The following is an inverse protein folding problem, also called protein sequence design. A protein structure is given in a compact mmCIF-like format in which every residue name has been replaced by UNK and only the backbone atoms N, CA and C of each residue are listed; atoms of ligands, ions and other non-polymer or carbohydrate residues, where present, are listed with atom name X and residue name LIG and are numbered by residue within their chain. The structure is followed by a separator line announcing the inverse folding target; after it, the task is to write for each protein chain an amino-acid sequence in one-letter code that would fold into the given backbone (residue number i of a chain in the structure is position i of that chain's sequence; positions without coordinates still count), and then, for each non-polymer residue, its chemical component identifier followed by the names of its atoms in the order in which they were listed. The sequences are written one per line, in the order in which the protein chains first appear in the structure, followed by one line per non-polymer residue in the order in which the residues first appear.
data_IF_177048256032
#
_entry.id   IF_177048256032
#
_cell.length_a   1.000
_cell.length_b   1.000
_cell.length_c   1.000
_cell.angle_alpha   90.00
_cell.angle_beta   90.00
_cell.angle_gamma   90.00
#
_symmetry.space_group_name_H-M   'P 1'
#
loop_
_entity.id
_entity.type
_entity.pdbx_description
1 polymer ?
#
# COMPACT_ATOMS: atom_id res chain seq x y z
N UNK A 1 -1.31 -4.62 -10.45
CA UNK A 1 -0.84 -3.60 -9.34
C UNK A 1 0.28 -3.54 -8.55
N UNK A 2 -0.19 -4.56 -7.40
CA UNK A 2 0.88 -4.82 -6.41
C UNK A 2 2.69 -4.85 -7.52
N UNK A 3 2.34 -6.33 -8.32
CA UNK A 3 3.80 -6.54 -9.29
C UNK A 3 3.84 -5.57 -10.01
N UNK A 4 3.16 -4.49 -10.48
CA UNK A 4 3.70 -3.59 -11.24
C UNK A 4 4.68 -2.48 -10.51
N UNK A 5 4.12 -1.98 -9.45
CA UNK A 5 4.53 -1.22 -8.09
C UNK A 5 5.91 -1.92 -7.87
N UNK A 6 6.05 -3.69 -7.72
CA UNK A 6 7.80 -3.94 -7.38
C UNK A 6 8.19 -3.80 -8.65
N UNK A 7 7.75 -4.19 -9.88
CA UNK A 7 8.56 -4.14 -11.00
C UNK A 7 8.57 -2.79 -11.59
N UNK A 8 8.38 -1.45 -11.29
CA UNK A 8 8.62 -0.01 -10.74
C UNK A 8 9.47 0.27 -9.97
N UNK A 9 9.45 -0.65 -9.01
CA UNK A 9 11.25 -0.74 -8.10
C UNK A 9 12.19 -0.69 -8.25
N UNK A 10 12.01 -2.34 -9.00
CA UNK A 10 13.57 -2.37 -9.94
C UNK A 10 13.97 -1.72 -10.69
N UNK A 11 13.07 -1.10 -11.57
CA UNK A 11 13.37 0.03 -12.71
C UNK A 11 14.18 0.81 -11.95
N UNK A 12 13.39 1.46 -10.63
CA UNK A 12 13.90 2.56 -9.89
C UNK A 12 15.10 1.99 -9.22
N UNK A 13 15.77 0.90 -9.12
CA UNK A 13 16.97 0.63 -8.08
C UNK A 13 16.73 0.25 -6.56
N UNK A 14 15.64 -0.19 -6.63
CA UNK A 14 15.18 -0.45 -5.51
C UNK A 14 14.61 -1.93 -5.09
N UNK A 15 15.77 -2.89 -4.80
CA UNK A 15 15.98 -4.25 -5.33
C UNK A 15 15.20 -4.87 -3.62
N UNK A 16 14.97 -4.26 -2.85
CA UNK A 16 14.69 -4.89 -1.35
C UNK A 16 13.25 -4.20 -0.74
N UNK A 17 12.02 -5.05 -0.68
CA UNK A 17 10.57 -4.53 -0.14
C UNK A 17 10.37 -5.40 0.62
N UNK A 18 9.49 -5.75 2.44
CA UNK A 18 9.22 -6.53 2.35
C UNK A 18 7.31 -5.89 2.19
N UNK A 19 6.43 -7.27 2.10
CA UNK A 19 4.62 -7.33 1.73
C UNK A 19 3.93 -7.31 3.06
N UNK A 20 2.89 -7.02 3.14
CA UNK A 20 2.23 -7.33 4.40
C UNK A 20 0.82 -6.90 3.50
N UNK A 21 0.08 -8.47 3.91
CA UNK A 21 -1.42 -8.21 3.87
C UNK A 21 -2.40 -7.07 4.97
N UNK A 22 -3.08 -6.22 4.57
CA UNK A 22 -3.97 -5.21 5.63
C UNK A 22 -5.11 -4.90 5.27
N UNK A 23 -5.44 -4.29 6.29
CA UNK A 23 -7.30 -3.57 5.95
C UNK A 23 -6.80 -2.28 6.25
N UNK A 24 -7.45 -1.27 5.27
CA UNK A 24 -7.31 0.06 5.55
C UNK A 24 -8.83 0.61 7.07
N UNK A 25 -8.54 1.75 7.57
CA UNK A 25 -9.57 2.00 8.44
C UNK A 25 -10.96 1.97 7.63
N UNK A 26 -11.18 2.54 6.54
CA UNK A 26 -12.26 3.20 6.26
C UNK A 26 -13.11 1.54 5.47
N UNK A 27 -12.22 0.44 5.38
CA UNK A 27 -13.13 -0.74 5.44
C UNK A 27 -13.61 -1.32 6.54
N UNK A 28 -12.66 -1.07 7.31
CA UNK A 28 -13.24 -1.38 9.03
C UNK A 28 -14.48 -0.65 9.60
N UNK A 29 -14.27 0.75 9.67
CA UNK A 29 -15.49 1.60 10.07
C UNK A 29 -16.55 1.26 8.85
N UNK A 30 -16.39 1.05 7.70
CA UNK A 30 -17.47 0.36 7.16
C UNK A 30 -18.40 -0.59 7.68
N UNK A 31 -17.64 -1.84 7.99
CA UNK A 31 -18.15 -2.57 8.34
C UNK A 31 -18.85 -2.40 9.27
N UNK A 32 -19.06 -1.79 10.23
CA UNK A 32 -19.59 -1.67 12.29
C UNK A 32 -20.59 -0.70 11.54
N UNK A 33 -20.70 -0.21 11.02
CA UNK A 33 -21.78 1.38 10.37
C UNK A 33 -22.91 0.84 10.25
N UNK A 34 -23.27 -0.53 9.71
CA UNK A 34 -24.43 -1.40 9.11
C UNK A 34 -24.95 -2.15 10.20
N UNK A 35 -25.05 -1.91 11.47
CA UNK A 35 -25.67 -2.15 12.59
C UNK A 35 -27.36 -1.12 12.96
N UNK A 36 -27.80 -0.60 12.00
CA UNK A 36 -28.71 0.43 11.94
C UNK A 36 -29.86 0.19 10.60
N UNK A 37 -28.96 -0.23 9.69
CA UNK A 37 -30.33 -0.56 8.87
C UNK A 37 -31.21 -1.90 9.03
N UNK A 38 -32.10 -2.34 8.38
CA UNK A 38 -33.43 -3.23 8.85
C UNK A 38 -32.33 -4.98 8.22
N UNK A 39 -32.49 -5.56 9.21
CA UNK A 39 -31.70 -7.18 8.85
C UNK A 39 -31.15 -7.61 7.70
N UNK A 40 -32.65 -7.13 6.68
CA UNK A 40 -32.93 -8.15 5.87
C UNK A 40 -31.96 -7.24 4.23
N UNK A 41 -31.42 -6.39 4.68
CA UNK A 41 -31.11 -5.57 3.22
C UNK A 41 -29.46 -5.38 3.45
N UNK A 42 -29.14 -5.72 5.03
CA UNK A 42 -27.47 -5.46 5.36
C UNK A 42 -27.05 -6.75 4.89
N UNK A 43 -27.62 -7.86 4.68
CA UNK A 43 -27.16 -9.00 4.62
C UNK A 43 -26.84 -9.36 2.60
N UNK A 44 -28.16 -8.61 2.48
CA UNK A 44 -27.92 -8.49 0.70
C UNK A 44 -26.78 -7.71 0.41
N UNK A 45 -27.04 -6.42 1.15
CA UNK A 45 -26.02 -5.44 0.87
C UNK A 45 -24.19 -5.93 1.58
N UNK A 46 -23.93 -6.79 2.45
CA UNK A 46 -22.74 -8.07 2.63
C UNK A 46 -22.51 -8.71 1.65
N UNK A 47 -23.25 -9.32 0.95
CA UNK A 47 -23.35 -10.35 0.12
C UNK A 47 -23.36 -10.04 -2.03
N UNK A 48 -23.29 -8.63 -1.75
CA UNK A 48 -23.26 -7.52 -2.68
C UNK A 48 -22.23 -6.82 -3.01
N UNK A 49 -21.80 -6.58 -2.19
CA UNK A 49 -20.37 -5.76 -1.43
C UNK A 49 -19.17 -6.99 -2.17
N UNK A 50 -18.68 -7.29 -2.78
CA UNK A 50 -17.77 -8.00 -3.44
C UNK A 50 -16.78 -7.69 -2.11
N UNK A 51 -15.61 -8.60 -1.65
CA UNK A 51 -14.63 -8.00 -0.92
C UNK A 51 -13.73 -7.36 -0.94
N UNK A 52 -14.25 -5.52 -1.23
CA UNK A 52 -12.90 -4.81 -1.66
C UNK A 52 -11.64 -5.25 -0.50
N UNK A 53 -11.29 -5.45 -1.32
CA UNK A 53 -9.66 -5.71 -1.69
C UNK A 53 -8.51 -5.60 -0.45
N UNK A 54 -8.22 -6.62 0.05
CA UNK A 54 -7.30 -6.75 0.86
C UNK A 54 -6.18 -5.46 0.68
N UNK A 55 -5.54 -4.66 1.27
CA UNK A 55 -4.95 -3.31 0.78
C UNK A 55 -2.97 -4.21 1.32
N UNK A 56 -2.22 -3.82 0.57
CA UNK A 56 -1.02 -4.21 0.66
C UNK A 56 0.10 -3.52 1.52
N UNK A 57 0.56 -3.54 2.38
CA UNK A 57 1.53 -2.40 2.87
C UNK A 57 2.78 -3.11 2.84
N UNK A 58 3.70 -1.66 2.05
CA UNK A 58 4.66 -1.97 1.56
C UNK A 58 5.77 -1.15 2.43
N UNK A 59 6.96 -2.20 2.43
CA UNK A 59 8.31 -1.26 3.66
C UNK A 59 9.35 -1.65 2.47
N UNK A 60 9.98 -0.78 2.63
CA UNK A 60 11.18 -0.54 1.83
C UNK A 60 12.01 0.06 2.44
N UNK A 61 13.72 -0.32 2.61
CA UNK A 61 14.63 0.21 3.42
C UNK A 61 15.14 1.11 2.31
N UNK A 62 15.23 2.48 1.92
CA UNK A 62 15.87 2.75 1.49
C UNK A 62 17.07 4.43 1.96
N UNK A 63 17.84 4.49 1.04
CA UNK A 63 18.69 5.86 1.20
C UNK A 63 17.84 7.15 1.27
N UNK A 64 18.42 8.09 2.02
CA UNK A 64 17.44 9.06 1.94
C UNK A 64 17.46 10.01 0.68
N UNK A 65 18.80 9.64 -0.67
CA UNK A 65 18.96 10.48 -1.54
C UNK A 65 18.08 9.49 -2.61
N UNK A 66 17.33 8.45 -2.38
CA UNK A 66 15.93 7.39 -2.92
C UNK A 66 15.12 7.35 -2.90
N UNK A 67 14.45 8.49 -1.60
CA UNK A 67 13.12 8.42 -1.36
C UNK A 67 12.41 8.90 -2.16
N UNK A 68 12.62 10.26 -2.99
CA UNK A 68 12.30 10.30 -4.12
C UNK A 68 12.02 9.63 -5.62
N UNK A 69 12.65 9.25 -5.56
CA UNK A 69 13.00 7.98 -6.73
C UNK A 69 11.59 6.84 -6.21
N UNK A 70 11.54 6.41 -4.98
CA UNK A 70 10.75 5.49 -4.40
C UNK A 70 8.87 6.02 -4.55
N UNK A 71 9.21 7.27 -4.36
CA UNK A 71 8.01 8.10 -4.59
C UNK A 71 7.40 8.13 -5.64
N UNK A 72 8.50 8.24 -6.95
CA UNK A 72 8.07 8.25 -8.43
C UNK A 72 7.97 6.85 -8.92
N UNK A 73 8.68 5.91 -8.20
CA UNK A 73 8.13 4.45 -8.75
C UNK A 73 6.73 4.01 -9.01
N UNK A 74 6.55 4.80 -7.69
CA UNK A 74 5.05 4.67 -6.81
C UNK A 74 4.08 5.25 -7.68
N UNK A 75 3.82 6.40 -8.16
CA UNK A 75 3.34 7.22 -8.82
C UNK A 75 3.35 6.88 -10.72
N UNK A 76 4.25 6.77 -11.24
CA UNK A 76 4.21 5.85 -12.44
C UNK A 76 3.62 4.80 -12.52
N UNK A 77 2.98 4.13 -11.16
CA UNK A 77 1.88 2.77 -11.44
C UNK A 77 1.04 3.54 -11.18
N UNK A 78 0.63 4.42 -9.74
CA UNK A 78 -0.95 4.42 -9.77
C UNK A 78 -0.94 5.96 -9.72
N UNK A 79 -0.57 6.57 -10.51
CA UNK A 79 -0.49 7.80 -10.40
C UNK A 79 -0.12 9.01 -9.42
N UNK A 80 -0.82 9.75 -9.68
CA UNK A 80 -0.79 11.28 -8.99
C UNK A 80 -1.24 10.82 -6.99
N UNK A 81 0.03 10.49 -6.00
CA UNK A 81 -0.71 10.30 -4.62
C UNK A 81 -1.70 11.44 -3.86
N UNK A 82 -1.95 12.42 -4.76
CA UNK A 82 -2.59 13.93 -3.68
C UNK A 82 -4.15 13.42 -3.88
N UNK A 83 -4.62 12.54 -4.76
CA UNK A 83 -5.99 12.12 -5.00
C UNK A 83 -6.69 10.93 -4.56
N UNK A 84 -8.16 11.34 -4.07
CA UNK A 84 -8.15 9.86 -3.24
C UNK A 84 -8.08 8.41 -4.06
N UNK A 85 -8.25 7.67 -3.35
CA UNK A 85 -7.99 6.32 -3.61
C UNK A 85 -6.63 5.61 -4.00
N UNK A 86 -5.52 6.64 -4.13
CA UNK A 86 -4.33 6.38 -4.53
C UNK A 86 -2.98 5.87 -2.98
N UNK A 87 -3.59 5.61 -1.87
CA UNK A 87 -2.97 5.29 -1.14
C UNK A 87 -1.82 6.25 0.13
N UNK A 88 -1.20 5.84 0.85
CA UNK A 88 -0.11 7.03 1.52
C UNK A 88 0.88 6.43 1.41
N UNK A 89 1.86 7.45 1.35
CA UNK A 89 3.32 7.14 1.68
C UNK A 89 4.11 8.04 2.85
N UNK A 90 4.71 7.09 3.69
CA UNK A 90 5.39 7.95 4.58
C UNK A 90 6.53 7.39 4.84
N UNK A 91 7.60 8.06 5.66
CA UNK A 91 9.22 7.88 5.81
C UNK A 91 8.85 7.84 7.60
N UNK A 92 9.97 6.96 7.85
CA UNK A 92 10.23 6.69 9.40
C UNK A 92 11.63 6.92 9.11
N UNK A 93 12.54 7.55 10.02
CA UNK A 93 13.87 7.37 10.53
C UNK A 93 14.50 5.85 10.92
N UNK A 94 15.45 5.35 10.15
CA UNK A 94 16.28 4.10 10.16
C UNK A 94 17.43 4.11 10.91
N UNK A 95 17.46 4.05 12.39
CA UNK A 95 18.43 4.42 13.20
C UNK A 95 19.85 2.95 12.85
N UNK A 96 19.70 1.77 12.29
CA UNK A 96 20.29 1.01 12.38
C UNK A 96 19.60 -0.26 11.51
N UNK A 97 20.37 -0.63 10.58
CA UNK A 97 20.00 -1.84 9.52
C UNK A 97 21.30 -2.73 9.62
N UNK A 98 21.09 -4.00 9.53
CA UNK A 98 21.66 -4.72 8.31
C UNK A 98 21.43 -6.17 7.37
N UNK A 99 22.33 -6.23 6.67
CA UNK A 99 21.43 -7.32 5.28
C UNK A 99 20.62 -6.37 4.42
N UNK A 100 21.19 -5.42 4.48
CA UNK A 100 20.64 -4.68 3.42
C UNK A 100 21.92 -5.36 1.88
N UNK A 101 20.85 -5.77 1.13
CA UNK A 101 21.92 -6.24 -0.41
C UNK A 101 22.25 -4.35 -0.83
N UNK A 102 23.87 -4.20 -1.16
CA UNK A 102 23.57 -3.44 -1.98
C UNK A 102 24.00 -4.09 -3.21
N UNK A 103 23.48 -3.88 -4.00
CA UNK A 103 24.02 -4.18 -5.19
C UNK A 103 25.41 -3.61 -5.92
N UNK A 104 26.54 -4.76 -5.83
CA UNK A 104 27.62 -4.16 -5.88
C UNK A 104 28.27 -3.96 -7.61
N UNK A 105 28.25 -2.54 -7.62
CA UNK A 105 28.45 -1.79 -8.94
C UNK A 105 27.94 -1.99 -10.00
#
# INVERSE_FOLDING_TARGET
MLDDILTSFADHDIHGATILDSKGMVHLLASHSDEGEVPFFGAMRAFLKPERENSNLIIAAVNDDHVENAVKAIEDVIGDLSKPDTGVVFTVPISYVKGLYKDGN
#
